data_IF_333919378025
#
_entry.id   IF_333919378025
#
_cell.length_a   1.000
_cell.length_b   1.000
_cell.length_c   1.000
_cell.angle_alpha   90.00
_cell.angle_beta   90.00
_cell.angle_gamma   90.00
#
_symmetry.space_group_name_H-M   'P 1'
#
loop_
_entity.id
_entity.type
_entity.pdbx_description
1 polymer ?
#
# COMPACT_ATOMS: atom_id res chain seq x y z
N UNK A 1 -31.42 -22.58 17.59
CA UNK A 1 -31.25 -21.21 16.34
C UNK A 1 -30.05 -20.85 16.69
N UNK A 2 -28.97 -20.56 15.75
CA UNK A 2 -27.81 -20.18 15.18
C UNK A 2 -27.75 -18.54 15.80
N UNK A 3 -26.46 -18.25 16.74
CA UNK A 3 -26.71 -16.97 17.21
C UNK A 3 -26.47 -15.81 16.30
N UNK A 4 -26.26 -16.34 15.15
CA UNK A 4 -25.48 -15.36 13.48
C UNK A 4 -26.68 -15.80 12.63
N UNK A 5 -27.86 -14.98 12.34
CA UNK A 5 -28.55 -15.43 11.59
C UNK A 5 -29.54 -13.99 10.59
N UNK A 6 -29.52 -14.01 9.55
CA UNK A 6 -30.19 -13.02 9.25
C UNK A 6 -31.48 -13.29 9.06
N UNK A 7 -32.35 -14.20 9.99
CA UNK A 7 -33.75 -14.04 9.77
C UNK A 7 -34.25 -12.93 11.17
N UNK A 8 -33.33 -12.19 11.82
CA UNK A 8 -33.87 -11.74 12.83
C UNK A 8 -32.97 -10.33 12.75
N UNK A 9 -33.78 -9.20 13.15
CA UNK A 9 -32.54 -7.62 13.11
C UNK A 9 -31.33 -8.10 14.16
N UNK A 10 -31.37 -8.19 15.10
CA UNK A 10 -30.37 -8.81 16.20
C UNK A 10 -29.50 -9.42 15.65
N UNK A 11 -29.59 -10.67 14.88
CA UNK A 11 -28.75 -11.73 14.66
C UNK A 11 -28.39 -11.10 12.79
N UNK A 12 -29.02 -10.22 12.41
CA UNK A 12 -28.11 -9.54 11.38
C UNK A 12 -27.29 -8.83 11.42
N UNK A 13 -27.99 -7.60 12.41
CA UNK A 13 -26.56 -6.86 13.34
C UNK A 13 -25.01 -7.43 13.57
N UNK A 14 -25.51 -8.70 14.66
CA UNK A 14 -24.47 -9.87 14.67
C UNK A 14 -23.40 -9.57 13.85
N UNK A 15 -24.43 -10.28 12.62
CA UNK A 15 -23.43 -11.15 11.45
C UNK A 15 -22.41 -10.09 10.70
N UNK A 16 -23.21 -8.75 10.40
CA UNK A 16 -22.44 -7.36 10.15
C UNK A 16 -21.52 -6.97 10.88
N UNK A 17 -21.55 -7.12 12.23
CA UNK A 17 -20.30 -7.12 12.69
C UNK A 17 -19.31 -7.43 12.68
N UNK A 18 -19.11 -9.10 12.80
CA UNK A 18 -18.38 -10.05 12.47
C UNK A 18 -17.83 -9.84 11.06
N UNK A 19 -18.62 -9.44 10.33
CA UNK A 19 -17.77 -9.53 8.29
C UNK A 19 -17.50 -8.13 8.49
N UNK A 20 -17.57 -7.31 9.26
CA UNK A 20 -16.95 -5.57 9.20
C UNK A 20 -15.30 -5.75 10.33
N UNK A 21 -15.42 -6.54 11.04
CA UNK A 21 -14.28 -7.01 11.68
C UNK A 21 -13.55 -8.09 10.65
N UNK A 22 -14.17 -8.99 10.54
CA UNK A 22 -12.97 -10.10 9.28
C UNK A 22 -12.22 -9.09 8.18
N UNK A 23 -13.29 -8.02 7.89
CA UNK A 23 -12.86 -7.33 6.55
C UNK A 23 -11.69 -7.03 7.36
N UNK A 24 -11.68 -5.78 8.19
CA UNK A 24 -10.89 -4.88 9.17
C UNK A 24 -9.53 -5.58 9.01
N UNK A 25 -9.79 -7.02 9.88
CA UNK A 25 -8.25 -7.96 10.10
C UNK A 25 -7.88 -8.22 8.84
N UNK A 26 -8.12 -8.93 7.68
CA UNK A 26 -8.07 -9.30 6.56
C UNK A 26 -7.36 -8.24 5.85
N UNK A 27 -7.93 -7.02 5.94
CA UNK A 27 -7.55 -5.51 5.00
C UNK A 27 -5.98 -4.94 6.03
N UNK A 28 -5.86 -5.50 7.53
CA UNK A 28 -4.51 -4.79 8.02
C UNK A 28 -3.72 -6.39 7.68
N UNK A 29 -3.76 -7.40 7.73
CA UNK A 29 -2.98 -8.55 7.39
C UNK A 29 -2.30 -8.09 6.36
N UNK A 30 -3.23 -7.88 5.08
CA UNK A 30 -3.05 -7.97 3.52
C UNK A 30 -2.08 -6.67 3.24
N UNK A 31 -1.94 -5.30 4.37
CA UNK A 31 -1.47 -4.29 4.20
C UNK A 31 -0.03 -4.63 4.63
N UNK A 32 0.22 -5.46 5.96
CA UNK A 32 1.44 -5.71 6.59
C UNK A 32 2.18 -6.55 5.46
N UNK A 33 1.81 -7.67 5.09
CA UNK A 33 2.01 -8.30 3.95
C UNK A 33 2.78 -7.58 2.40
N UNK A 34 2.05 -6.49 2.41
CA UNK A 34 2.02 -6.19 1.08
C UNK A 34 3.35 -5.05 1.11
N UNK A 35 3.27 -4.21 2.89
CA UNK A 35 4.47 -3.25 2.59
C UNK A 35 6.07 -4.16 3.58
N UNK A 36 6.07 -5.30 3.14
CA UNK A 36 7.15 -6.45 4.12
C UNK A 36 7.36 -6.33 5.21
N UNK A 37 6.05 -6.05 5.93
CA UNK A 37 6.41 -5.53 7.52
C UNK A 37 6.65 -4.10 7.87
N UNK A 38 6.32 -3.53 6.91
CA UNK A 38 7.08 -1.71 6.84
C UNK A 38 8.40 -1.59 6.92
N UNK A 39 8.94 -2.77 6.07
CA UNK A 39 10.76 -1.82 5.96
C UNK A 39 10.69 -1.30 4.59
N UNK A 40 9.66 -1.01 3.85
CA UNK A 40 10.15 -0.61 2.86
C UNK A 40 9.54 0.94 3.36
N UNK A 41 10.01 2.56 2.89
CA UNK A 41 9.32 3.63 3.32
C UNK A 41 9.45 4.00 2.07
N UNK A 42 7.94 4.68 1.98
CA UNK A 42 7.49 5.34 0.89
C UNK A 42 7.24 6.62 1.12
N UNK A 43 7.56 8.09 0.18
CA UNK A 43 7.97 9.29 0.17
C UNK A 43 7.32 10.08 -1.08
N UNK A 44 6.30 10.80 -1.25
CA UNK A 44 5.94 11.68 -2.10
C UNK A 44 7.06 12.72 -2.27
N UNK A 45 7.50 12.66 -4.03
CA UNK A 45 8.40 13.74 -3.92
C UNK A 45 7.59 13.95 -5.33
N UNK A 46 8.16 15.46 -5.50
CA UNK A 46 7.67 16.44 -6.67
C UNK A 46 9.16 16.91 -7.06
N UNK A 47 9.74 16.56 -8.30
CA UNK A 47 10.40 17.02 -9.26
C UNK A 47 10.14 18.02 -9.72
N UNK A 48 10.63 19.19 -10.21
CA UNK A 48 10.81 20.44 -11.07
C UNK A 48 11.58 20.11 -12.06
N UNK A 49 10.88 19.85 -13.24
CA UNK A 49 11.08 19.82 -15.08
C UNK A 49 10.62 20.52 -15.75
N UNK A 50 11.83 21.27 -16.13
CA UNK A 50 11.31 22.42 -17.69
C UNK A 50 9.93 22.91 -17.21
N UNK A 51 9.58 23.39 -16.28
CA UNK A 51 8.42 24.77 -16.13
C UNK A 51 7.18 23.34 -15.94
N UNK A 52 7.22 22.37 -15.64
CA UNK A 52 6.38 21.18 -14.81
C UNK A 52 6.86 20.26 -13.83
N UNK A 53 6.02 19.92 -12.84
CA UNK A 53 6.30 19.38 -11.44
C UNK A 53 5.88 18.36 -11.62
N UNK A 54 6.80 16.85 -12.38
CA UNK A 54 6.50 15.84 -11.95
C UNK A 54 6.24 15.09 -10.22
N UNK A 55 5.33 14.50 -10.28
CA UNK A 55 4.77 14.12 -9.26
C UNK A 55 5.35 12.18 -9.09
N UNK A 56 5.62 11.90 -7.66
CA UNK A 56 6.34 10.36 -8.39
C UNK A 56 6.21 10.29 -6.39
N UNK A 57 6.55 8.69 -6.15
CA UNK A 57 6.81 8.26 -4.93
C UNK A 57 8.08 7.29 -5.09
N UNK A 58 9.05 7.64 -3.99
CA UNK A 58 10.30 7.26 -3.62
C UNK A 58 10.21 5.93 -2.69
N UNK A 59 10.63 4.96 -3.17
CA UNK A 59 10.61 3.41 -2.26
C UNK A 59 12.01 3.38 -2.04
N UNK A 60 12.08 3.13 -0.69
CA UNK A 60 13.42 2.70 -0.17
C UNK A 60 13.32 1.75 1.18
N UNK A 61 14.59 0.99 1.54
CA UNK A 61 14.63 0.00 2.74
C UNK A 61 14.78 1.21 3.82
N UNK A 62 13.80 0.79 5.14
CA UNK A 62 13.78 1.49 6.26
C UNK A 62 15.51 1.47 6.81
N UNK A 63 15.87 2.43 6.67
CA UNK A 63 17.43 2.60 7.69
C UNK A 63 18.26 2.91 6.33
N UNK A 64 18.14 3.30 5.32
CA UNK A 64 18.86 4.13 4.48
C UNK A 64 18.94 5.49 4.72
N UNK A 65 20.43 6.11 4.75
CA UNK A 65 20.83 7.05 5.06
C UNK A 65 21.14 8.10 3.88
N UNK A 66 21.37 9.02 3.74
CA UNK A 66 22.14 9.94 2.20
C UNK A 66 23.64 9.90 2.22
N UNK A 67 24.21 9.35 3.41
CA UNK A 67 26.12 8.28 2.70
C UNK A 67 25.75 7.48 1.87
N UNK A 68 24.13 6.51 2.20
CA UNK A 68 24.40 5.58 1.30
C UNK A 68 23.87 5.42 -0.21
N UNK A 69 25.38 4.46 -0.78
CA UNK A 69 25.11 4.45 -2.45
C UNK A 69 24.62 3.37 -2.48
N UNK A 70 23.25 3.26 -2.89
CA UNK A 70 22.16 2.23 -3.01
C UNK A 70 21.99 2.66 -4.80
N UNK A 71 21.84 1.52 -5.63
CA UNK A 71 21.19 1.81 -6.94
C UNK A 71 20.29 2.57 -6.85
N UNK A 72 19.88 3.64 -7.93
CA UNK A 72 18.09 4.22 -8.18
C UNK A 72 17.45 3.40 -9.35
N UNK A 73 16.41 2.71 -9.34
CA UNK A 73 15.83 2.70 -10.37
C UNK A 73 14.91 3.33 -11.08
N UNK A 74 14.20 4.39 -11.81
CA UNK A 74 12.88 4.92 -11.98
C UNK A 74 12.35 3.94 -12.84
N UNK A 75 11.00 3.93 -12.25
CA UNK A 75 10.01 3.15 -13.14
C UNK A 75 8.94 4.08 -13.15
N UNK A 76 8.41 3.78 -14.73
CA UNK A 76 7.41 4.90 -14.78
C UNK A 76 5.85 4.44 -16.01
N UNK A 77 4.94 4.98 -15.62
CA UNK A 77 3.83 4.39 -16.06
C UNK A 77 3.72 4.62 -17.42
N UNK A 78 2.31 3.82 -18.27
CA UNK A 78 2.15 4.31 -19.43
C UNK A 78 1.37 5.05 -19.85
N UNK A 79 1.01 5.98 -20.74
CA UNK A 79 -0.04 6.62 -21.03
C UNK A 79 -1.36 6.72 -20.30
N UNK A 80 -2.26 6.75 -19.79
CA UNK A 80 -3.81 7.39 -19.50
C UNK A 80 -3.65 6.38 -17.91
N UNK A 81 -2.39 6.29 -17.33
CA UNK A 81 -2.34 5.67 -15.78
C UNK A 81 -1.75 6.87 -15.03
N UNK A 82 -1.87 6.61 -13.79
CA UNK A 82 -0.31 7.22 -13.23
C UNK A 82 0.49 6.44 -12.04
N UNK A 83 1.49 6.86 -11.47
CA UNK A 83 2.78 5.92 -10.85
C UNK A 83 1.94 4.87 -9.93
N UNK A 84 0.93 5.07 -9.38
CA UNK A 84 0.45 4.16 -8.55
C UNK A 84 -0.05 2.70 -9.59
N UNK A 85 -0.36 2.65 -10.32
CA UNK A 85 -0.20 1.68 -11.13
C UNK A 85 1.18 0.83 -11.38
N UNK A 86 2.23 1.09 -10.81
CA UNK A 86 3.68 0.67 -10.56
C UNK A 86 4.17 0.64 -9.56
N UNK A 87 2.98 0.51 -8.67
CA UNK A 87 3.77 0.36 -6.88
C UNK A 87 3.90 -1.27 -6.61
N UNK A 88 3.72 -2.07 -7.04
CA UNK A 88 3.69 -3.45 -6.58
C UNK A 88 5.63 -3.66 -7.05
N UNK A 89 5.84 -3.35 -8.11
CA UNK A 89 7.37 -3.36 -9.08
C UNK A 89 8.13 -2.41 -7.93
N UNK A 90 7.53 -1.19 -8.02
CA UNK A 90 8.40 -0.18 -7.29
C UNK A 90 9.37 -0.65 -5.87
N UNK A 91 7.84 -1.21 -4.83
CA UNK A 91 8.15 -1.88 -3.51
C UNK A 91 8.79 -3.31 -3.59
N UNK A 92 8.69 -4.12 -4.57
CA UNK A 92 9.73 -5.51 -4.45
C UNK A 92 11.00 -4.64 -5.09
N UNK A 93 11.41 -3.75 -5.68
CA UNK A 93 12.51 -3.02 -5.90
C UNK A 93 12.92 -2.75 -4.91
N UNK A 94 12.40 -1.84 -4.13
CA UNK A 94 13.14 -1.35 -2.57
C UNK A 94 12.89 -2.15 -1.48
N UNK A 95 12.97 -3.77 -1.97
CA UNK A 95 13.14 -4.83 -0.42
C UNK A 95 14.42 -5.32 -0.86
N UNK A 96 14.84 -5.39 -1.88
CA UNK A 96 16.09 -5.99 -2.06
C UNK A 96 17.14 -5.19 -2.41
#
# INVERSE_FOLDING_TARGET
>A
MGKFTNKTTAGAKRLFALLAVLILVFSGFAHVLATNFGRVKIEQINIDSRGALLDGELYYPVGTTDEDSLPAVIVTHGAGCTHKGMNSYAMELARR
#
